data_IF_515228362334
#
_entry.id   IF_515228362334
#
_cell.length_a   1.000
_cell.length_b   1.000
_cell.length_c   1.000
_cell.angle_alpha   90.00
_cell.angle_beta   90.00
_cell.angle_gamma   90.00
#
_symmetry.space_group_name_H-M   'P 1'
#
loop_
_entity.id
_entity.type
_entity.pdbx_description
1 polymer ?
#
# COMPACT_ATOMS: atom_id res chain seq x y z
N UNK A 1 61.62 -35.96 -30.00
CA UNK A 1 61.04 -36.63 -31.12
C UNK A 1 59.24 -36.37 -30.16
N UNK A 2 59.22 -36.07 -28.80
CA UNK A 2 57.73 -36.13 -28.05
C UNK A 2 57.22 -34.53 -28.37
N UNK A 3 57.84 -33.84 -28.47
CA UNK A 3 57.70 -32.43 -28.04
C UNK A 3 56.92 -31.93 -29.60
N UNK A 4 57.14 -32.37 -30.58
CA UNK A 4 56.69 -31.98 -32.35
C UNK A 4 55.10 -32.72 -32.91
N UNK A 5 55.09 -33.90 -31.30
CA UNK A 5 53.66 -34.65 -31.93
C UNK A 5 52.97 -33.80 -30.96
N UNK A 6 53.30 -33.39 -29.86
CA UNK A 6 51.72 -32.45 -29.44
C UNK A 6 51.44 -31.61 -29.79
N UNK A 7 52.35 -30.31 -30.38
CA UNK A 7 52.27 -29.72 -30.96
C UNK A 7 51.15 -29.49 -32.35
N UNK A 8 51.25 -30.46 -33.15
CA UNK A 8 50.30 -31.22 -34.19
C UNK A 8 49.07 -31.22 -33.67
N UNK A 9 49.38 -32.20 -32.77
CA UNK A 9 47.28 -32.36 -32.12
C UNK A 9 47.21 -31.22 -31.56
N UNK A 10 47.51 -30.54 -30.91
CA UNK A 10 47.20 -29.26 -30.83
C UNK A 10 46.81 -28.36 -31.73
N UNK A 11 47.53 -28.31 -32.86
CA UNK A 11 46.69 -27.79 -34.21
C UNK A 11 45.56 -28.39 -34.64
N UNK A 12 45.38 -29.69 -34.70
CA UNK A 12 44.23 -30.30 -35.57
C UNK A 12 43.34 -30.22 -34.96
N UNK A 13 43.33 -30.03 -33.24
CA UNK A 13 42.47 -29.92 -32.05
C UNK A 13 41.72 -28.50 -32.19
N UNK A 14 42.62 -27.50 -32.16
CA UNK A 14 41.90 -26.26 -32.83
C UNK A 14 41.81 -25.96 -34.12
N UNK A 15 42.00 -26.39 -35.12
CA UNK A 15 41.82 -26.49 -36.14
C UNK A 15 40.10 -27.03 -36.56
N UNK A 16 40.20 -28.48 -35.83
CA UNK A 16 38.56 -29.34 -35.53
C UNK A 16 37.42 -28.27 -34.83
N UNK A 17 38.45 -27.24 -34.03
CA UNK A 17 37.05 -26.63 -33.31
C UNK A 17 36.91 -25.56 -33.94
N UNK A 18 38.07 -24.66 -34.86
CA UNK A 18 37.62 -23.31 -35.67
C UNK A 18 36.96 -24.16 -36.95
N UNK A 19 37.14 -25.35 -37.30
CA UNK A 19 35.94 -25.40 -38.64
C UNK A 19 34.50 -25.95 -37.73
N UNK A 20 33.30 -24.97 -37.62
CA UNK A 20 32.79 -25.90 -36.77
C UNK A 20 31.64 -26.86 -37.90
N UNK A 21 32.06 -27.78 -38.06
CA UNK A 21 31.73 -29.12 -38.67
C UNK A 21 30.19 -29.30 -37.62
N UNK A 22 29.23 -28.20 -37.82
CA UNK A 22 27.35 -28.35 -37.30
C UNK A 22 27.08 -29.48 -38.40
N UNK A 23 26.51 -31.15 -37.68
CA UNK A 23 26.62 -31.78 -38.79
C UNK A 23 24.97 -31.28 -39.41
N UNK A 24 24.88 -31.77 -40.66
CA UNK A 24 24.24 -30.88 -41.52
C UNK A 24 22.56 -31.43 -41.11
N UNK A 25 22.11 -30.45 -41.12
CA UNK A 25 20.47 -30.86 -40.64
C UNK A 25 19.51 -30.52 -41.82
N UNK A 26 18.41 -31.08 -41.60
CA UNK A 26 17.16 -30.66 -42.53
C UNK A 26 16.58 -29.13 -42.63
N UNK A 27 16.34 -28.90 -43.78
CA UNK A 27 15.68 -27.62 -44.01
C UNK A 27 14.84 -28.04 -42.61
N UNK A 28 13.58 -29.11 -42.56
CA UNK A 28 12.39 -28.62 -41.56
C UNK A 28 13.10 -28.14 -40.08
N UNK A 29 14.57 -28.94 -39.85
CA UNK A 29 15.31 -28.86 -38.08
C UNK A 29 15.38 -27.94 -38.36
N UNK A 30 16.25 -27.18 -39.96
CA UNK A 30 16.90 -25.83 -39.62
C UNK A 30 15.24 -24.47 -39.33
N UNK A 31 14.44 -24.99 -40.05
CA UNK A 31 13.34 -23.91 -39.62
C UNK A 31 12.74 -23.85 -37.70
N UNK A 32 13.12 -25.50 -37.40
CA UNK A 32 12.32 -25.20 -35.98
C UNK A 32 13.67 -25.12 -35.10
N UNK A 33 15.03 -25.19 -35.52
CA UNK A 33 15.89 -24.45 -34.41
C UNK A 33 16.20 -22.50 -34.80
N UNK A 34 15.52 -22.01 -35.75
CA UNK A 34 15.45 -21.14 -36.12
C UNK A 34 14.48 -20.26 -35.59
N UNK A 35 13.36 -20.70 -35.42
CA UNK A 35 12.20 -20.58 -33.72
C UNK A 35 12.67 -20.11 -32.98
N UNK A 36 13.51 -21.82 -32.52
CA UNK A 36 13.39 -21.97 -30.83
C UNK A 36 14.50 -20.33 -30.83
N UNK A 37 15.47 -19.87 -31.72
CA UNK A 37 16.13 -19.15 -31.20
C UNK A 37 15.68 -17.74 -31.17
N UNK A 38 14.56 -17.41 -32.05
CA UNK A 38 13.54 -16.33 -32.22
C UNK A 38 12.67 -16.49 -30.66
N UNK A 39 12.03 -17.74 -30.29
CA UNK A 39 11.51 -17.91 -29.04
C UNK A 39 12.99 -17.33 -27.82
N UNK A 40 13.88 -17.97 -27.62
CA UNK A 40 15.18 -17.67 -27.17
C UNK A 40 15.36 -15.99 -26.62
N UNK A 41 15.07 -15.57 -27.91
CA UNK A 41 15.75 -13.65 -28.07
C UNK A 41 14.38 -13.31 -27.37
N UNK A 42 13.36 -13.69 -27.58
CA UNK A 42 12.16 -12.55 -26.85
C UNK A 42 12.38 -12.91 -25.96
N UNK A 43 12.54 -14.71 -24.93
CA UNK A 43 12.41 -14.90 -23.76
C UNK A 43 13.65 -14.87 -22.42
N UNK A 44 14.62 -14.47 -23.16
CA UNK A 44 15.89 -14.38 -22.52
C UNK A 44 16.86 -13.39 -22.58
N UNK A 45 17.84 -13.14 -22.10
CA UNK A 45 18.62 -11.58 -22.36
C UNK A 45 19.55 -12.12 -23.56
N UNK A 46 18.88 -12.98 -24.76
CA UNK A 46 20.33 -13.00 -25.80
C UNK A 46 19.97 -11.85 -26.39
N UNK A 47 21.02 -11.11 -27.02
CA UNK A 47 21.17 -10.11 -28.16
C UNK A 47 21.06 -10.38 -29.85
N UNK A 48 20.61 -9.01 -30.32
CA UNK A 48 20.14 -9.65 -31.50
C UNK A 48 21.33 -10.14 -32.18
N UNK A 49 22.36 -9.91 -31.96
CA UNK A 49 23.86 -9.97 -32.20
C UNK A 49 24.15 -11.67 -32.31
N UNK A 50 23.85 -11.97 -31.25
CA UNK A 50 23.91 -12.93 -31.34
C UNK A 50 22.80 -14.35 -31.69
N UNK A 51 21.77 -14.11 -31.52
CA UNK A 51 20.65 -14.60 -32.18
C UNK A 51 21.00 -14.41 -33.91
N UNK A 52 20.97 -13.52 -34.41
CA UNK A 52 21.81 -13.42 -35.98
C UNK A 52 22.76 -14.00 -36.12
N UNK A 53 23.56 -14.33 -35.18
CA UNK A 53 24.87 -15.42 -35.54
C UNK A 53 24.42 -16.99 -35.83
N UNK A 54 23.74 -17.47 -34.18
CA UNK A 54 22.97 -18.46 -34.55
C UNK A 54 22.11 -19.24 -35.68
N UNK A 55 21.25 -18.11 -36.54
CA UNK A 55 20.48 -18.10 -37.43
C UNK A 55 21.51 -18.38 -38.85
N UNK A 56 22.41 -17.49 -38.68
CA UNK A 56 23.62 -17.27 -39.71
C UNK A 56 24.41 -18.93 -40.40
N UNK A 57 24.29 -19.40 -38.48
CA UNK A 57 25.16 -20.50 -38.64
C UNK A 57 24.27 -21.49 -38.98
N UNK A 58 22.98 -22.14 -38.60
CA UNK A 58 21.83 -22.41 -39.35
C UNK A 58 21.74 -22.69 -40.66
N UNK A 59 21.95 -21.59 -41.12
CA UNK A 59 21.42 -21.81 -42.67
C UNK A 59 23.16 -21.92 -43.24
N UNK A 60 23.57 -21.62 -42.64
CA UNK A 60 25.33 -22.54 -43.26
C UNK A 60 25.50 -23.85 -43.02
N UNK A 61 24.62 -24.66 -42.36
CA UNK A 61 24.53 -26.14 -41.92
C UNK A 61 23.70 -26.99 -43.07
N UNK A 62 22.46 -25.94 -43.46
CA UNK A 62 22.07 -26.77 -44.41
C UNK A 62 22.25 -26.72 -45.72
N UNK A 63 22.17 -28.38 -46.09
CA UNK A 63 22.58 -28.93 -47.39
C UNK A 63 21.60 -28.84 -48.28
N UNK A 64 21.54 -28.72 -49.52
CA UNK A 64 20.99 -28.62 -50.91
C UNK A 64 19.69 -28.00 -50.45
N UNK A 65 19.90 -26.90 -50.25
CA UNK A 65 18.75 -25.94 -50.12
C UNK A 65 18.51 -25.41 -51.68
N UNK A 66 16.87 -25.04 -52.05
CA UNK A 66 16.38 -24.56 -52.89
C UNK A 66 16.77 -22.89 -52.92
N UNK A 67 16.42 -22.47 -53.78
CA UNK A 67 15.92 -20.76 -53.86
C UNK A 67 14.91 -20.53 -52.57
N UNK A 68 13.85 -21.17 -52.72
CA UNK A 68 12.88 -20.46 -51.88
C UNK A 68 12.77 -20.78 -50.69
N UNK A 69 13.38 -22.33 -49.98
CA UNK A 69 13.82 -22.24 -48.72
C UNK A 69 14.73 -21.46 -48.63
N UNK A 70 15.63 -20.93 -48.92
CA UNK A 70 16.96 -20.18 -48.94
C UNK A 70 16.44 -18.73 -48.45
N UNK A 71 15.57 -18.21 -49.38
CA UNK A 71 14.50 -16.87 -49.07
C UNK A 71 13.97 -17.37 -47.78
N UNK A 72 13.14 -18.10 -47.56
CA UNK A 72 12.44 -18.84 -46.33
C UNK A 72 13.13 -18.13 -44.70
N UNK A 73 14.36 -18.84 -44.97
CA UNK A 73 15.45 -19.01 -44.01
C UNK A 73 15.70 -17.16 -43.66
N UNK A 74 16.43 -16.75 -44.81
CA UNK A 74 16.69 -15.11 -44.72
C UNK A 74 15.38 -14.57 -44.26
N UNK A 75 14.39 -14.63 -44.48
CA UNK A 75 13.24 -14.31 -43.69
C UNK A 75 12.61 -13.85 -42.58
N UNK A 76 13.15 -14.72 -42.07
CA UNK A 76 13.54 -15.42 -40.09
C UNK A 76 14.40 -15.00 -39.74
N UNK A 77 15.58 -14.08 -40.92
CA UNK A 77 16.07 -13.73 -39.97
C UNK A 77 16.55 -12.65 -39.92
N UNK A 78 15.94 -11.76 -40.95
CA UNK A 78 15.23 -10.26 -40.71
C UNK A 78 13.89 -10.37 -40.17
N UNK A 79 13.08 -11.42 -39.63
CA UNK A 79 12.10 -11.23 -38.64
C UNK A 79 12.96 -11.18 -37.29
N UNK A 80 13.91 -11.24 -36.66
CA UNK A 80 14.66 -10.98 -35.78
C UNK A 80 15.11 -9.84 -35.23
N UNK A 81 14.75 -8.95 -36.14
CA UNK A 81 14.74 -7.33 -36.18
C UNK A 81 13.71 -6.97 -35.47
N UNK A 82 12.23 -7.22 -35.83
CA UNK A 82 10.95 -6.84 -35.69
C UNK A 82 10.52 -7.59 -34.27
N UNK A 83 11.05 -8.76 -34.28
CA UNK A 83 10.96 -9.28 -32.85
C UNK A 83 11.72 -8.76 -31.23
N UNK A 84 12.90 -8.09 -31.93
CA UNK A 84 13.94 -7.61 -31.19
C UNK A 84 13.73 -6.18 -30.76
N UNK A 85 12.71 -5.24 -31.82
CA UNK A 85 12.41 -3.94 -31.68
C UNK A 85 11.17 -4.51 -30.47
N UNK A 86 10.04 -5.29 -30.63
CA UNK A 86 9.09 -5.48 -30.01
C UNK A 86 9.65 -6.10 -28.76
N UNK A 87 10.27 -6.79 -28.22
CA UNK A 87 11.19 -6.98 -27.16
C UNK A 87 11.27 -5.73 -26.28
N UNK A 88 12.19 -4.76 -26.80
CA UNK A 88 12.61 -3.42 -26.57
C UNK A 88 10.74 -2.79 -26.16
N UNK A 89 10.11 -2.67 -26.93
CA UNK A 89 8.74 -2.17 -26.36
C UNK A 89 7.69 -2.71 -25.39
N UNK A 90 8.07 -4.19 -25.55
CA UNK A 90 7.78 -4.79 -23.88
C UNK A 90 8.62 -4.73 -22.87
N UNK A 91 9.43 -4.56 -22.83
CA UNK A 91 10.36 -4.27 -21.73
C UNK A 91 10.05 -2.90 -21.68
N UNK A 92 10.23 -1.67 -22.58
CA UNK A 92 9.55 -0.73 -21.36
C UNK A 92 8.34 -0.92 -20.96
N UNK A 93 7.07 -1.15 -21.49
CA UNK A 93 5.63 -1.53 -21.35
C UNK A 93 6.29 -2.82 -19.72
N UNK A 94 6.52 -3.44 -19.65
CA UNK A 94 6.62 -4.04 -18.38
C UNK A 94 7.54 -3.49 -17.12
N UNK A 95 8.15 -2.27 -17.45
CA UNK A 95 8.83 -1.63 -16.79
C UNK A 95 7.80 -0.55 -16.09
N UNK A 96 7.13 0.09 -17.22
CA UNK A 96 6.33 1.02 -16.87
C UNK A 96 4.99 0.32 -15.99
N UNK A 97 4.38 -0.94 -15.91
CA UNK A 97 3.64 -1.74 -15.43
C UNK A 97 4.09 -2.32 -14.02
N UNK A 98 5.67 -1.91 -14.01
CA UNK A 98 6.28 -2.05 -12.43
C UNK A 98 6.04 -0.89 -11.51
N UNK A 99 5.67 0.46 -12.45
CA UNK A 99 5.39 1.88 -11.96
C UNK A 99 4.16 2.08 -11.70
N UNK A 100 3.23 1.53 -12.66
CA UNK A 100 1.39 1.74 -12.37
C UNK A 100 0.54 0.38 -12.77
N UNK A 101 -0.64 0.56 -12.53
CA UNK A 101 -1.85 -0.75 -12.51
C UNK A 101 -1.38 -1.47 -14.07
N UNK A 102 -1.65 -2.98 -13.01
CA UNK A 102 -1.25 -3.92 -14.18
C UNK A 102 -2.54 -4.13 -14.66
N UNK A 103 -3.45 -3.41 -15.32
CA UNK A 103 -4.75 -4.05 -16.11
C UNK A 103 -4.42 -2.77 -17.07
N UNK A 104 -4.01 -2.18 -17.14
CA UNK A 104 -4.13 -1.36 -18.68
C UNK A 104 -2.93 -1.31 -19.36
N UNK A 105 -2.15 -1.57 -19.01
CA UNK A 105 -0.86 -2.22 -19.76
C UNK A 105 -1.26 -3.83 -20.72
N UNK A 106 -1.55 -4.63 -19.48
CA UNK A 106 -2.24 -5.93 -20.41
C UNK A 106 -2.98 -5.76 -21.27
N UNK A 107 -3.68 -5.10 -21.42
CA UNK A 107 -4.46 -4.68 -22.69
C UNK A 107 -4.20 -4.01 -23.94
N UNK A 108 -3.04 -3.39 -23.39
CA UNK A 108 -2.23 -2.62 -24.72
C UNK A 108 -1.23 -3.62 -25.38
N UNK A 109 -0.84 -4.42 -24.33
CA UNK A 109 0.02 -5.69 -25.22
C UNK A 109 -1.01 -7.01 -25.92
N UNK A 110 -2.40 -6.71 -25.55
CA UNK A 110 -3.22 -7.46 -26.36
C UNK A 110 -3.62 -6.81 -27.56
N UNK A 111 -4.13 -5.94 -27.66
CA UNK A 111 -4.54 -5.08 -29.15
C UNK A 111 -2.72 -4.85 -29.74
N UNK A 112 -1.52 -4.80 -29.24
CA UNK A 112 -0.54 -5.13 -29.94
C UNK A 112 -0.42 -6.42 -31.06
N UNK A 113 -1.13 -7.56 -30.27
CA UNK A 113 -1.02 -8.53 -30.65
C UNK A 113 -1.95 -8.80 -31.65
N UNK A 114 -3.12 -7.76 -31.95
CA UNK A 114 -4.05 -8.10 -32.56
C UNK A 114 -4.21 -7.86 -33.63
N UNK A 115 -2.75 -6.71 -34.09
CA UNK A 115 -1.93 -5.94 -35.30
C UNK A 115 -1.45 -7.19 -36.29
N UNK A 116 -0.68 -8.18 -35.75
CA UNK A 116 -0.21 -9.23 -36.39
C UNK A 116 -0.89 -10.42 -36.91
N UNK A 117 -1.25 -10.53 -38.03
CA UNK A 117 -1.85 -11.45 -38.84
C UNK A 117 -1.43 -12.30 -39.35
N UNK A 118 0.07 -12.62 -39.04
CA UNK A 118 1.39 -13.62 -39.18
C UNK A 118 1.87 -14.65 -38.45
N UNK A 119 2.72 -15.15 -39.18
CA UNK A 119 3.33 -16.31 -37.75
C UNK A 119 3.98 -15.74 -37.31
N UNK A 120 3.92 -14.44 -36.82
CA UNK A 120 4.76 -13.78 -35.42
C UNK A 120 3.03 -13.76 -34.56
N UNK A 121 2.08 -13.59 -35.07
CA UNK A 121 1.03 -13.34 -34.11
C UNK A 121 0.87 -14.68 -33.34
N UNK A 122 0.88 -15.97 -33.84
CA UNK A 122 1.07 -17.33 -33.11
C UNK A 122 1.97 -17.59 -32.31
N UNK A 123 3.57 -17.25 -32.86
CA UNK A 123 4.51 -16.67 -31.20
C UNK A 123 4.31 -15.69 -30.40
N UNK A 124 3.65 -14.93 -30.66
CA UNK A 124 3.53 -13.96 -29.61
C UNK A 124 2.15 -14.48 -28.73
N UNK A 125 1.35 -14.58 -29.29
CA UNK A 125 0.28 -16.37 -28.45
C UNK A 125 1.00 -17.08 -27.35
N UNK A 126 1.52 -17.70 -28.26
CA UNK A 126 2.73 -18.58 -27.71
C UNK A 126 3.32 -18.34 -25.91
N UNK A 127 3.97 -17.32 -26.87
CA UNK A 127 4.84 -16.34 -25.64
C UNK A 127 3.81 -15.55 -24.32
N UNK A 128 2.58 -15.35 -24.66
CA UNK A 128 1.47 -14.49 -23.96
C UNK A 128 1.36 -15.65 -22.78
N UNK A 129 0.74 -16.80 -23.46
CA UNK A 129 0.60 -18.01 -22.93
C UNK A 129 1.61 -18.80 -21.32
N UNK A 130 2.62 -18.44 -21.88
CA UNK A 130 3.85 -18.72 -21.09
C UNK A 130 4.14 -17.86 -20.13
N UNK A 131 4.24 -16.48 -20.67
CA UNK A 131 4.61 -15.46 -19.54
C UNK A 131 3.53 -15.49 -18.84
N UNK A 132 1.93 -16.20 -18.80
CA UNK A 132 0.81 -15.91 -18.26
C UNK A 132 0.86 -16.33 -17.37
N UNK A 133 1.62 -17.72 -17.51
CA UNK A 133 1.97 -19.15 -16.80
C UNK A 133 2.99 -18.61 -15.67
N UNK A 134 3.43 -18.11 -16.18
CA UNK A 134 5.26 -17.42 -15.51
C UNK A 134 5.17 -16.89 -14.23
N UNK A 135 3.63 -15.80 -14.90
CA UNK A 135 3.32 -14.59 -13.77
C UNK A 135 2.35 -14.87 -12.94
N UNK A 136 1.69 -16.14 -13.23
CA UNK A 136 0.90 -16.46 -12.12
C UNK A 136 1.61 -17.46 -10.84
N UNK A 137 2.33 -17.71 -11.60
CA UNK A 137 3.39 -18.51 -10.62
C UNK A 137 4.10 -17.55 -9.47
N UNK A 138 5.22 -16.62 -10.28
CA UNK A 138 5.61 -15.30 -9.96
C UNK A 138 4.78 -14.45 -8.78
N UNK A 139 3.36 -14.20 -9.17
CA UNK A 139 2.23 -13.40 -8.70
C UNK A 139 1.71 -14.22 -7.74
N UNK A 140 1.02 -15.69 -7.85
CA UNK A 140 1.51 -16.27 -6.39
C UNK A 140 2.22 -16.55 -5.40
N UNK A 141 3.61 -16.71 -5.86
CA UNK A 141 4.68 -17.08 -4.67
C UNK A 141 4.84 -15.14 -4.60
N UNK A 142 4.94 -14.70 -4.84
CA UNK A 142 5.31 -12.95 -4.72
C UNK A 142 3.77 -12.17 -3.55
N UNK A 143 2.35 -12.78 -3.73
CA UNK A 143 1.78 -12.71 -3.19
C UNK A 143 1.91 -13.77 -1.48
N UNK A 144 2.19 -14.58 -1.91
CA UNK A 144 2.49 -15.80 -0.85
C UNK A 144 3.60 -15.54 0.28
N UNK A 145 4.70 -14.87 -0.23
CA UNK A 145 5.60 -14.20 -0.12
C UNK A 145 5.59 -12.70 0.77
N UNK A 146 4.75 -12.00 -0.31
CA UNK A 146 4.52 -11.19 0.64
C UNK A 146 3.16 -10.82 2.13
N UNK A 147 2.56 -11.86 1.69
CA UNK A 147 1.41 -12.20 2.91
C UNK A 147 2.39 -12.92 3.72
N UNK A 148 3.48 -13.68 3.54
CA UNK A 148 4.00 -14.27 4.91
C UNK A 148 5.23 -13.41 5.57
N UNK A 149 5.76 -12.37 4.53
CA UNK A 149 6.70 -11.58 5.23
C UNK A 149 6.08 -10.51 5.77
N UNK A 150 4.34 -9.88 5.67
CA UNK A 150 3.93 -9.29 6.27
C UNK A 150 2.99 -9.18 7.22
N UNK A 151 2.51 -10.84 7.04
CA UNK A 151 2.16 -11.47 8.44
C UNK A 151 3.06 -12.53 9.14
N UNK A 152 4.02 -11.71 9.84
CA UNK A 152 4.15 -12.64 10.88
C UNK A 152 3.06 -12.57 11.87
N UNK A 153 1.94 -13.12 11.69
CA UNK A 153 0.99 -14.02 12.69
C UNK A 153 1.00 -13.99 14.12
N UNK A 154 2.67 -14.73 14.27
CA UNK A 154 3.25 -14.88 15.91
C UNK A 154 3.79 -13.02 15.95
N UNK A 155 3.96 -12.08 15.42
CA UNK A 155 4.20 -11.25 15.75
C UNK A 155 3.30 -10.36 16.00
N UNK A 156 2.20 -10.45 15.41
CA UNK A 156 0.48 -9.51 16.03
C UNK A 156 -0.41 -10.11 17.21
N UNK A 157 0.61 -10.64 18.10
CA UNK A 157 0.18 -11.14 19.34
C UNK A 157 0.86 -10.52 20.31
N UNK A 158 1.70 -9.54 20.55
CA UNK A 158 2.51 -8.96 21.07
C UNK A 158 3.12 -7.41 21.27
N UNK A 159 2.21 -6.45 19.94
CA UNK A 159 2.23 -5.26 20.67
C UNK A 159 0.71 -4.98 20.17
N UNK A 160 0.56 -3.93 21.36
CA UNK A 160 -0.29 -2.30 21.18
C UNK A 160 0.22 -1.83 19.56
N UNK A 161 -0.80 -1.13 19.13
CA UNK A 161 -0.99 -0.42 18.13
C UNK A 161 -1.68 -1.30 16.41
N UNK A 162 -2.77 -1.12 17.02
CA UNK A 162 -3.87 -1.66 15.59
C UNK A 162 -4.56 -0.70 15.35
N UNK A 163 -4.01 0.64 14.32
CA UNK A 163 -4.38 1.70 13.93
C UNK A 163 -3.83 1.58 12.55
N UNK A 164 -3.09 0.73 11.61
CA UNK A 164 -2.96 1.29 10.62
C UNK A 164 -3.80 0.92 9.49
N UNK A 165 -4.31 2.44 8.88
CA UNK A 165 -4.86 2.44 7.61
C UNK A 165 -4.20 1.90 6.62
N UNK A 166 -3.03 1.45 6.73
CA UNK A 166 -2.03 0.87 5.83
C UNK A 166 -3.02 -0.85 5.75
N UNK A 167 -3.20 -1.15 6.78
CA UNK A 167 -3.68 -2.64 6.09
C UNK A 167 -5.29 -3.00 5.89
N UNK A 168 -5.47 -1.96 6.46
CA UNK A 168 -7.33 -1.14 5.89
C UNK A 168 -7.09 -1.60 3.65
N UNK A 169 -6.06 -0.76 3.76
CA UNK A 169 -5.43 -0.33 2.26
C UNK A 169 -5.37 -1.01 1.54
N UNK A 170 -4.63 -2.10 1.91
CA UNK A 170 -4.17 -3.38 1.60
C UNK A 170 -4.93 -4.13 1.12
N UNK A 171 -6.21 -4.75 2.30
CA UNK A 171 -7.15 -5.37 2.03
C UNK A 171 -7.61 -4.53 0.61
N UNK A 172 -7.85 -3.65 0.90
CA UNK A 172 -8.61 -3.01 -0.37
C UNK A 172 -8.74 -2.86 -1.62
N UNK A 173 -6.75 -2.67 -1.56
CA UNK A 173 -6.40 -3.02 -3.16
C UNK A 173 -6.26 -4.83 -3.47
N UNK A 174 -5.99 -5.30 -2.69
CA UNK A 174 -6.14 -6.85 -2.85
C UNK A 174 -7.66 -7.40 -3.66
N UNK A 175 -8.37 -6.90 -2.83
CA UNK A 175 -10.03 -6.55 -3.37
C UNK A 175 -10.72 -6.41 -4.49
N UNK A 176 -10.35 -4.88 -4.64
CA UNK A 176 -9.88 -4.30 -6.19
C UNK A 176 -9.18 -5.31 -6.99
N UNK A 177 -7.89 -5.66 -7.21
CA UNK A 177 -7.54 -6.54 -7.53
C UNK A 177 -8.03 -7.78 -8.12
N UNK A 178 -8.75 -8.56 -7.30
CA UNK A 178 -9.55 -9.94 -7.63
C UNK A 178 -10.51 -9.32 -8.30
N UNK A 179 -11.90 -8.29 -7.90
CA UNK A 179 -12.88 -7.93 -8.50
C UNK A 179 -12.47 -7.85 -9.99
N UNK A 180 -11.55 -7.16 -10.35
CA UNK A 180 -10.81 -6.82 -11.76
C UNK A 180 -10.63 -7.97 -12.45
N UNK A 181 -10.29 -8.80 -11.67
CA UNK A 181 -9.90 -10.65 -12.39
C UNK A 181 -10.80 -11.10 -12.51
N UNK A 182 -11.70 -10.78 -11.37
CA UNK A 182 -13.26 -11.93 -12.03
C UNK A 182 -14.16 -11.43 -13.40
N UNK A 183 -13.98 -9.76 -13.48
CA UNK A 183 -14.63 -9.04 -14.52
C UNK A 183 -13.93 -9.38 -16.08
N UNK A 184 -11.92 -9.53 -15.90
CA UNK A 184 -11.56 -10.01 -16.87
C UNK A 184 -12.02 -11.65 -17.75
N UNK A 185 -11.79 -12.43 -16.68
CA UNK A 185 -12.23 -13.97 -16.65
C UNK A 185 -13.63 -14.12 -17.42
N UNK A 186 -14.87 -13.01 -16.75
CA UNK A 186 -16.00 -12.94 -17.81
C UNK A 186 -15.99 -12.56 -19.10
N UNK A 187 -14.91 -11.40 -19.40
CA UNK A 187 -15.01 -10.54 -20.59
C UNK A 187 -14.11 -12.15 -21.42
N UNK A 188 -12.99 -12.29 -21.25
CA UNK A 188 -12.25 -13.63 -21.77
C UNK A 188 -13.22 -15.05 -22.05
N UNK A 189 -14.04 -15.05 -20.95
CA UNK A 189 -14.51 -16.50 -21.39
C UNK A 189 -15.72 -16.15 -22.34
N UNK A 190 -16.32 -15.11 -22.72
CA UNK A 190 -17.39 -15.08 -24.07
C UNK A 190 -16.00 -14.77 -25.21
N UNK A 191 -15.00 -14.53 -25.25
CA UNK A 191 -14.23 -14.53 -26.57
C UNK A 191 -13.60 -15.67 -26.93
N UNK A 192 -13.22 -16.61 -26.09
CA UNK A 192 -12.17 -17.52 -26.28
C UNK A 192 -12.68 -19.41 -27.30
N UNK A 193 -11.88 -19.97 -27.74
CA UNK A 193 -11.77 -21.18 -28.46
C UNK A 193 -11.89 -21.97 -27.37
N UNK A 194 -12.21 -23.46 -27.38
CA UNK A 194 -12.72 -24.74 -26.89
C UNK A 194 -11.32 -25.06 -25.63
N UNK A 195 -9.88 -24.79 -26.33
CA UNK A 195 -9.18 -25.27 -25.37
C UNK A 195 -8.61 -24.14 -24.05
N UNK A 196 -8.71 -23.21 -24.18
CA UNK A 196 -8.95 -22.35 -23.02
C UNK A 196 -9.73 -22.65 -22.23
N UNK A 197 -11.09 -22.15 -22.39
CA UNK A 197 -12.14 -23.20 -21.96
C UNK A 197 -11.61 -24.31 -20.33
N UNK A 198 -10.89 -25.11 -20.88
CA UNK A 198 -10.66 -25.96 -20.33
C UNK A 198 -9.65 -25.66 -19.16
N UNK A 199 -9.32 -25.08 -19.59
CA UNK A 199 -8.04 -24.06 -17.95
C UNK A 199 -8.68 -22.90 -17.33
N UNK A 200 -9.95 -22.36 -18.19
CA UNK A 200 -10.37 -21.58 -17.32
C UNK A 200 -11.28 -22.69 -15.99
N UNK A 201 -12.00 -23.61 -16.70
CA UNK A 201 -12.88 -24.45 -15.61
C UNK A 201 -11.93 -25.68 -14.36
N UNK A 202 -10.66 -25.09 -14.08
CA UNK A 202 -9.61 -26.17 -13.47
C UNK A 202 -9.47 -24.19 -12.70
N UNK A 203 -9.82 -23.19 -12.78
CA UNK A 203 -9.27 -21.64 -12.59
C UNK A 203 -10.45 -21.08 -11.57
N UNK A 204 -11.86 -21.39 -11.77
CA UNK A 204 -12.99 -21.30 -11.27
C UNK A 204 -12.83 -21.70 -9.69
N UNK A 205 -12.48 -23.02 -9.29
CA UNK A 205 -13.41 -23.49 -8.34
C UNK A 205 -11.30 -22.95 -7.07
N UNK A 206 -10.52 -22.36 -7.56
CA UNK A 206 -9.58 -21.93 -6.67
C UNK A 206 -9.81 -20.20 -6.68
N UNK A 207 -10.29 -19.81 -7.51
CA UNK A 207 -10.76 -18.25 -7.27
C UNK A 207 -12.22 -18.14 -6.50
N UNK A 208 -12.43 -19.54 -6.51
CA UNK A 208 -14.24 -19.44 -5.14
C UNK A 208 -13.44 -19.87 -3.67
N UNK A 209 -12.01 -20.38 -3.79
CA UNK A 209 -11.46 -20.74 -2.28
C UNK A 209 -10.98 -19.38 -1.85
N UNK A 210 -10.11 -18.55 -2.91
CA UNK A 210 -9.89 -17.20 -2.60
C UNK A 210 -11.08 -16.01 -1.76
N UNK A 211 -12.12 -16.38 -2.79
CA UNK A 211 -13.29 -15.67 -1.99
C UNK A 211 -13.87 -16.09 -0.88
N UNK A 212 -13.82 -16.81 -0.41
CA UNK A 212 -14.01 -17.60 0.39
C UNK A 212 -12.96 -17.24 2.20
N UNK A 213 -11.88 -16.96 1.52
CA UNK A 213 -10.84 -16.38 2.19
C UNK A 213 -11.17 -14.86 2.85
N UNK A 214 -11.54 -14.33 1.97
CA UNK A 214 -11.86 -12.84 1.43
C UNK A 214 -13.15 -12.16 2.48
N UNK A 215 -14.25 -13.52 2.83
CA UNK A 215 -14.98 -12.83 3.34
C UNK A 215 -14.95 -13.26 4.89
N UNK A 216 -13.92 -14.44 5.96
CA UNK A 216 -13.28 -14.31 7.00
C UNK A 216 -12.51 -13.37 7.26
N UNK A 217 -11.47 -12.68 6.14
CA UNK A 217 -10.87 -11.35 6.25
C UNK A 217 -12.29 -10.38 6.72
N UNK A 218 -13.19 -9.82 6.05
CA UNK A 218 -14.30 -9.03 6.40
C UNK A 218 -14.88 -9.01 7.53
N UNK A 219 -14.98 -10.05 7.80
CA UNK A 219 -15.59 -10.22 9.48
C UNK A 219 -14.55 -9.89 10.47
N UNK A 220 -13.61 -10.78 10.16
CA UNK A 220 -12.49 -9.92 11.46
C UNK A 220 -12.02 -8.55 11.13
N UNK A 221 -11.78 -7.80 10.31
CA UNK A 221 -12.25 -6.46 10.15
C UNK A 221 -12.68 -5.52 10.74
N UNK A 222 -14.12 -6.13 10.80
CA UNK A 222 -15.30 -5.33 11.43
C UNK A 222 -15.13 -5.66 13.37
N UNK A 223 -14.63 -6.50 13.76
CA UNK A 223 -14.77 -6.90 14.49
C UNK A 223 -13.72 -6.28 15.04
N UNK A 224 -12.54 -6.10 14.75
CA UNK A 224 -11.04 -5.10 14.85
C UNK A 224 -11.49 -3.66 14.84
N UNK A 225 -12.80 -3.41 13.64
CA UNK A 225 -12.69 -1.89 13.63
C UNK A 225 -13.82 -1.55 14.79
N UNK A 226 -14.71 -2.24 15.31
CA UNK A 226 -15.43 -2.07 16.77
C UNK A 226 -14.81 -2.48 17.91
N UNK A 227 -13.64 -3.20 17.86
CA UNK A 227 -12.91 -2.58 19.04
C UNK A 227 -12.39 -1.61 19.46
N UNK A 228 -11.35 -1.19 18.10
CA UNK A 228 -11.00 0.18 17.71
C UNK A 228 -11.60 1.25 18.40
N UNK A 229 -12.80 1.31 17.79
CA UNK A 229 -14.10 2.40 18.28
C UNK A 229 -14.15 2.55 19.21
N UNK A 230 -14.34 1.08 20.43
CA UNK A 230 -14.44 1.19 21.72
C UNK A 230 -13.52 1.91 22.45
N UNK A 231 -11.89 1.79 22.35
CA UNK A 231 -11.12 1.82 22.52
C UNK A 231 -11.09 3.27 22.67
N UNK A 232 -10.96 3.65 21.31
CA UNK A 232 -11.26 5.15 21.20
C UNK A 232 -12.03 6.35 22.05
N UNK A 233 -13.24 5.54 22.08
CA UNK A 233 -13.68 6.06 22.45
C UNK A 233 -13.85 6.23 24.24
N UNK A 234 -13.11 5.06 24.75
CA UNK A 234 -12.75 5.21 26.50
C UNK A 234 -11.70 6.01 26.83
N UNK A 235 -10.81 5.78 25.96
CA UNK A 235 -9.59 6.97 25.43
C UNK A 235 -10.27 8.53 25.93
N UNK A 236 -11.53 8.88 25.08
CA UNK A 236 -11.61 10.47 24.87
C UNK A 236 -12.35 10.57 26.36
N UNK A 237 -13.07 9.90 26.82
CA UNK A 237 -13.50 9.47 27.78
C UNK A 237 -12.84 9.68 29.08
N UNK A 238 -11.17 9.24 28.90
CA UNK A 238 -10.47 9.56 30.04
C UNK A 238 -9.86 11.19 29.69
N UNK A 239 -9.42 11.26 28.67
CA UNK A 239 -9.15 12.47 28.10
C UNK A 239 -9.57 13.87 28.42
N UNK A 240 -11.70 13.42 28.11
CA UNK A 240 -12.65 14.58 28.97
C UNK A 240 -12.12 14.72 30.60
N UNK A 241 -11.85 13.68 31.23
CA UNK A 241 -11.90 13.53 32.38
C UNK A 241 -10.95 14.12 32.95
N UNK A 242 -9.60 14.03 32.33
CA UNK A 242 -8.34 14.61 32.55
C UNK A 242 -8.20 16.29 32.22
N UNK A 243 -8.92 16.72 31.45
CA UNK A 243 -9.35 18.24 30.98
C UNK A 243 -9.67 19.10 32.10
N UNK A 244 -10.78 18.57 32.67
CA UNK A 244 -11.75 18.78 33.57
C UNK A 244 -11.41 18.88 35.10
N UNK A 245 -10.60 18.31 35.25
CA UNK A 245 -9.90 18.19 36.21
C UNK A 245 -8.55 19.13 36.69
N UNK A 246 -8.21 19.54 35.10
CA UNK A 246 -7.38 20.69 35.08
C UNK A 246 -7.60 21.82 35.85
N UNK A 247 -9.26 22.16 35.37
CA UNK A 247 -9.74 23.46 35.85
C UNK A 247 -10.72 23.13 36.59
N UNK A 248 -9.96 22.10 38.22
CA UNK A 248 -11.05 22.39 39.04
C UNK A 248 -10.94 23.13 39.71
N UNK A 249 -11.88 24.30 40.58
CA UNK A 249 -11.60 25.28 41.62
C UNK A 249 -10.49 24.74 42.62
N UNK A 250 -9.46 25.17 43.29
CA UNK A 250 -8.33 24.91 44.02
C UNK A 250 -8.99 26.14 45.89
N UNK A 251 -9.60 25.33 46.86
CA UNK A 251 -9.21 26.41 47.67
C UNK A 251 -7.62 26.57 48.49
N UNK A 252 -7.40 27.58 48.50
CA UNK A 252 -5.54 27.66 48.62
C UNK A 252 -5.68 28.17 50.23
N UNK A 253 -6.88 29.26 50.58
CA UNK A 253 -7.30 29.43 52.13
C UNK A 253 -8.38 29.16 52.78
N UNK A 254 -8.52 28.99 53.92
CA UNK A 254 -9.57 28.75 54.52
C UNK A 254 -9.34 28.95 56.05
N UNK A 255 -9.36 29.89 56.25
CA UNK A 255 -9.15 30.47 57.87
C UNK A 255 -9.65 32.07 58.64
N UNK A 256 -10.23 32.04 59.27
CA UNK A 256 -10.71 33.43 59.91
C UNK A 256 -11.28 34.04 59.12
N UNK A 257 -12.26 33.50 59.17
CA UNK A 257 -13.47 34.06 58.10
C UNK A 257 -13.27 34.25 56.73
N UNK A 258 -11.70 34.22 56.12
CA UNK A 258 -11.38 34.13 54.62
C UNK A 258 -11.32 32.91 54.24
N UNK A 259 -11.29 32.78 52.77
CA UNK A 259 -11.82 31.52 51.60
C UNK A 259 -10.81 32.61 51.14
N UNK A 260 -9.64 31.91 50.04
CA UNK A 260 -9.26 32.26 48.71
C UNK A 260 -9.41 30.99 47.83
N UNK A 261 -10.11 31.07 46.50
CA UNK A 261 -10.19 30.14 45.75
C UNK A 261 -9.22 30.31 44.36
N UNK A 262 -8.39 29.25 44.17
CA UNK A 262 -7.84 29.77 42.55
C UNK A 262 -9.37 28.88 41.44
N UNK A 263 -9.71 30.07 40.96
CA UNK A 263 -10.73 29.42 39.77
C UNK A 263 -10.30 29.72 38.33
N UNK A 264 -10.87 28.93 37.37
CA UNK A 264 -10.52 29.25 35.66
C UNK A 264 -11.76 29.58 35.08
N UNK A 265 -11.73 30.63 34.52
CA UNK A 265 -13.07 31.33 34.29
C UNK A 265 -12.90 31.09 32.62
N UNK A 266 -13.15 30.17 32.04
CA UNK A 266 -13.67 30.29 30.38
C UNK A 266 -14.30 30.68 29.54
N UNK A 267 -15.58 31.53 30.18
CA UNK A 267 -16.63 32.33 29.15
C UNK A 267 -16.15 33.35 29.55
N UNK A 268 -15.41 34.35 29.51
CA UNK A 268 -15.30 36.11 29.70
C UNK A 268 -15.58 36.74 30.87
N UNK A 269 -16.45 35.83 31.65
CA UNK A 269 -17.43 36.51 32.47
C UNK A 269 -17.35 35.09 33.88
N UNK A 270 -17.77 36.10 35.37
CA UNK A 270 -17.95 34.93 36.42
C UNK A 270 -19.13 35.35 37.11
N UNK A 271 -20.17 34.62 37.11
CA UNK A 271 -21.75 34.88 37.85
C UNK A 271 -21.38 34.17 39.09
N UNK A 272 -21.48 35.57 39.88
CA UNK A 272 -21.37 35.15 41.58
C UNK A 272 -23.00 35.21 42.03
N UNK A 273 -23.32 34.05 42.68
CA UNK A 273 -24.56 34.13 43.63
C UNK A 273 -24.24 33.70 44.90
N UNK A 274 -24.58 34.50 46.06
CA UNK A 274 -24.63 33.54 47.48
C UNK A 274 -25.65 34.36 48.26
N UNK A 275 -25.57 34.34 49.74
CA UNK A 275 -26.04 34.79 50.53
C UNK A 275 -25.30 35.00 52.34
N UNK A 276 -25.39 36.04 52.46
CA UNK A 276 -24.27 36.44 54.26
C UNK A 276 -25.16 37.11 54.63
N UNK A 277 -25.21 36.12 56.24
CA UNK A 277 -26.19 36.63 57.53
C UNK A 277 -25.04 37.08 58.31
N UNK A 278 -24.98 38.06 58.90
CA UNK A 278 -24.10 38.76 60.03
C UNK A 278 -24.39 40.03 60.11
N UNK A 279 -23.53 40.56 61.42
CA UNK A 279 -23.59 41.54 61.20
C UNK A 279 -21.84 42.37 61.21
N UNK A 280 -21.30 41.43 60.97
CA UNK A 280 -20.23 41.87 60.48
C UNK A 280 -19.99 42.51 59.17
N UNK A 281 -18.41 42.68 57.98
CA UNK A 281 -18.28 42.69 57.11
C UNK A 281 -18.79 41.46 56.29
N UNK A 282 -18.93 41.73 54.62
CA UNK A 282 -18.85 40.68 54.03
C UNK A 282 -18.12 41.08 52.76
N UNK A 283 -17.18 40.75 52.01
CA UNK A 283 -16.36 41.19 51.28
C UNK A 283 -15.92 40.05 50.13
N UNK A 284 -16.11 40.08 48.59
CA UNK A 284 -15.67 39.38 47.74
C UNK A 284 -15.10 40.68 46.76
N UNK A 285 -13.69 39.85 46.44
CA UNK A 285 -12.91 40.40 45.50
C UNK A 285 -11.99 39.33 44.68
N UNK A 286 -12.14 40.11 43.35
CA UNK A 286 -11.58 39.11 41.90
C UNK A 286 -9.90 39.91 41.89
N UNK A 287 -8.82 38.79 41.65
CA UNK A 287 -7.82 38.94 41.83
C UNK A 287 -7.10 38.49 40.60
N UNK A 288 -6.32 38.52 39.47
CA UNK A 288 -5.67 38.63 38.30
C UNK A 288 -5.01 37.03 38.87
N UNK A 289 -4.08 36.42 37.87
CA UNK A 289 -2.88 35.07 38.29
C UNK A 289 -1.98 36.40 38.93
N UNK A 290 -1.39 37.62 38.48
CA UNK A 290 -0.57 38.20 39.17
C UNK A 290 -0.82 38.29 40.59
N UNK A 291 -2.27 38.53 41.19
CA UNK A 291 -2.64 39.14 42.35
C UNK A 291 -3.20 40.02 42.62
N UNK A 292 -2.71 40.89 41.14
CA UNK A 292 -3.52 42.24 40.77
C UNK A 292 -4.91 42.31 40.93
N UNK A 293 -5.64 43.06 42.29
CA UNK A 293 -7.04 43.71 42.27
C UNK A 293 -7.49 43.59 41.15
N UNK A 294 -8.97 43.20 40.60
CA UNK A 294 -9.54 43.55 39.07
C UNK A 294 -10.73 44.07 39.63
N UNK A 295 -11.35 43.63 40.77
CA UNK A 295 -13.24 44.48 41.00
C UNK A 295 -13.21 43.63 42.69
N UNK A 296 -13.75 44.39 43.28
CA UNK A 296 -14.18 44.27 44.63
C UNK A 296 -15.58 43.97 44.23
N UNK A 297 -16.26 42.62 44.08
CA UNK A 297 -17.43 42.17 43.91
C UNK A 297 -18.48 42.49 44.87
N UNK A 298 -18.51 42.07 46.24
CA UNK A 298 -19.29 42.70 47.38
C UNK A 298 -18.16 43.69 48.22
N UNK A 299 -18.70 44.64 49.03
CA UNK A 299 -18.27 44.83 50.43
C UNK A 299 -19.68 45.69 51.29
N UNK A 300 -20.14 45.22 51.98
CA UNK A 300 -21.26 44.89 53.02
C UNK A 300 -21.21 45.13 53.81
N UNK A 301 -22.16 45.47 54.95
CA UNK A 301 -21.92 45.08 56.17
C UNK A 301 -23.26 44.86 56.33
N UNK A 302 -23.54 43.96 57.28
CA UNK A 302 -24.71 43.19 57.60
C UNK A 302 -25.17 42.18 56.88
N UNK A 303 -26.35 41.49 56.61
CA UNK A 303 -27.32 40.64 55.85
C UNK A 303 -27.23 41.34 53.86
N UNK A 304 -27.09 40.34 53.23
CA UNK A 304 -26.33 40.73 52.08
C UNK A 304 -26.33 39.36 51.51
N UNK A 305 -27.45 39.75 49.62
CA UNK A 305 -27.53 38.50 48.99
C UNK A 305 -26.59 39.37 47.62
N UNK A 306 -26.11 38.57 47.23
CA UNK A 306 -25.04 38.81 45.88
C UNK A 306 -25.72 38.09 44.80
N UNK A 307 -25.78 38.41 43.73
CA UNK A 307 -26.27 37.98 42.05
C UNK A 307 -25.98 38.78 41.24
N UNK A 308 -24.57 39.25 40.95
CA UNK A 308 -23.88 39.44 40.41
C UNK A 308 -23.34 38.82 38.80
N UNK A 309 -22.83 38.95 37.73
CA UNK A 309 -21.75 39.39 36.61
C UNK A 309 -21.01 40.19 36.30
N UNK A 310 -19.79 39.89 36.66
CA UNK A 310 -18.57 40.46 36.08
C UNK A 310 -17.87 39.75 34.97
N UNK A 311 -17.11 40.54 34.07
CA UNK A 311 -16.88 40.66 33.09
C UNK A 311 -14.90 40.64 33.00
N UNK A 312 -14.51 39.04 32.99
CA UNK A 312 -12.83 39.86 33.12
C UNK A 312 -12.41 39.63 31.33
N UNK A 313 -11.23 40.45 31.83
CA UNK A 313 -10.51 40.93 30.38
C UNK A 313 -9.61 39.80 29.32
N UNK A 314 -9.96 38.20 29.79
CA UNK A 314 -9.15 37.49 29.41
C UNK A 314 -9.29 36.01 30.25
N UNK A 315 -9.56 34.98 29.79
CA UNK A 315 -9.99 33.84 29.77
C UNK A 315 -8.40 32.92 30.71
N UNK A 316 -8.27 32.93 31.80
CA UNK A 316 -7.57 32.11 32.65
C UNK A 316 -7.72 31.46 34.11
N UNK A 317 -6.95 31.60 34.54
CA UNK A 317 -6.84 31.34 36.46
C UNK A 317 -6.93 33.21 36.92
N UNK A 318 -7.94 32.98 38.25
CA UNK A 318 -8.14 34.10 38.99
C UNK A 318 -8.04 33.89 40.41
N UNK A 319 -8.43 34.58 41.40
CA UNK A 319 -8.29 34.20 42.65
C UNK A 319 -9.05 35.26 43.11
N UNK A 320 -10.45 34.24 43.55
CA UNK A 320 -11.33 34.69 44.22
C UNK A 320 -11.21 34.75 46.07
N UNK A 321 -11.39 36.13 46.42
CA UNK A 321 -11.18 36.19 48.12
C UNK A 321 -12.28 36.84 48.32
N UNK A 322 -13.40 35.69 49.44
CA UNK A 322 -13.87 35.60 50.49
C UNK A 322 -14.08 35.98 51.75
N UNK A 323 -14.19 36.77 52.59
CA UNK A 323 -14.37 37.34 53.67
C UNK A 323 -15.60 37.76 54.32
N UNK A 324 -15.91 36.98 55.31
CA UNK A 324 -17.10 37.20 56.37
C UNK A 324 -15.87 37.64 57.82
N UNK A 325 -16.58 38.28 58.81
CA UNK A 325 -15.95 38.79 59.48
C UNK A 325 -16.72 38.00 60.96
N UNK A 326 -18.25 38.35 60.94
CA UNK A 326 -19.12 37.73 62.32
C UNK A 326 -20.64 37.30 61.01
N UNK A 327 -20.32 36.25 60.62
CA UNK A 327 -21.77 35.99 59.64
C UNK A 327 -21.16 34.21 59.33
N UNK A 328 -22.41 33.90 58.97
CA UNK A 328 -21.89 32.67 57.70
C UNK A 328 -22.35 33.41 56.37
N UNK A 329 -21.81 32.12 55.40
CA UNK A 329 -22.50 32.63 53.96
C UNK A 329 -22.28 31.21 53.05
N UNK A 330 -23.08 31.67 52.09
CA UNK A 330 -23.38 30.39 51.19
C UNK A 330 -22.76 31.43 49.99
N UNK A 331 -21.92 30.54 48.80
CA UNK A 331 -22.02 31.08 47.63
C UNK A 331 -21.69 29.96 46.38
N UNK A 332 -22.09 30.18 45.33
CA UNK A 332 -21.79 29.35 43.65
C UNK A 332 -21.55 30.19 42.84
N UNK A 333 -20.61 29.82 42.02
CA UNK A 333 -20.13 30.46 40.87
C UNK A 333 -20.18 29.73 39.77
N UNK A 334 -20.17 30.11 38.33
CA UNK A 334 -20.09 29.71 37.36
C UNK A 334 -19.54 30.61 36.37
#
# INVERSE_FOLDING_TARGET
MKKSMSIIFLLVLLVISFTGCSKPISFDEAVKEAHSIQKELLLTDMTLESARSKVSDIIRSVKNIDNSQKAKLNEMEKDLDMIYSSKKDYKDIMEEISKENFSYAFFNMYEAVGTYKDSYGDILKECIGEIYIMNEKDLEKGIIEDIQQNIDISALKEKEYINDNHIINFVNAANERLNNMDYFFEQIGQTMSNDLKLNLDILKPKAEVALNITDDLQVKQKIIEEEAKKLAEEEAKIEAKEEVKKYEPEKIVDSDGKQIWKIYISEGSLHLKGTYKGSGNFIVKLSNSNQELMEVLVNEIGDYIVDKTFIVPYVGWYYLEIYGSQGNWTYEWY
#
